data_IF_998753022851
#
_entry.id   IF_998753022851
#
_cell.length_a   1.000
_cell.length_b   1.000
_cell.length_c   1.000
_cell.angle_alpha   90.00
_cell.angle_beta   90.00
_cell.angle_gamma   90.00
#
_symmetry.space_group_name_H-M   'P 1'
#
loop_
_entity.id
_entity.type
_entity.pdbx_description
1 polymer ?
#
# COMPACT_ATOMS: atom_id res chain seq x y z
N UNK A 1 8.27 -17.63 -12.71
CA UNK A 1 6.91 -16.80 -13.27
C UNK A 1 5.49 -17.63 -13.37
N UNK A 2 4.61 -17.64 -12.11
CA UNK A 2 3.88 -17.53 -12.13
C UNK A 2 2.58 -16.52 -13.05
N UNK A 3 1.93 -17.08 -14.30
CA UNK A 3 1.37 -16.06 -15.17
C UNK A 3 0.18 -16.27 -14.80
N UNK A 4 -0.42 -16.18 -13.34
CA UNK A 4 -1.89 -16.06 -12.70
C UNK A 4 -2.58 -14.81 -13.59
N UNK A 5 -3.16 -14.31 -14.13
CA UNK A 5 -4.21 -13.61 -14.66
C UNK A 5 -4.40 -12.08 -13.80
N UNK A 6 -3.11 -11.60 -13.21
CA UNK A 6 -3.40 -10.48 -12.85
C UNK A 6 -2.43 -9.59 -13.52
N UNK A 7 -2.85 -8.40 -13.86
CA UNK A 7 -2.04 -7.12 -13.93
C UNK A 7 -0.75 -7.23 -13.04
N UNK A 8 0.21 -7.54 -12.90
CA UNK A 8 1.41 -7.01 -11.96
C UNK A 8 2.07 -5.73 -12.33
N UNK A 9 1.98 -4.80 -11.44
CA UNK A 9 3.40 -3.66 -11.51
C UNK A 9 4.54 -3.64 -10.51
N UNK A 10 5.29 -3.07 -11.53
CA UNK A 10 6.62 -3.30 -11.72
C UNK A 10 6.90 -1.79 -10.81
N UNK A 11 7.74 -1.99 -10.00
CA UNK A 11 8.07 -0.30 -9.37
C UNK A 11 9.68 -0.62 -10.31
N UNK A 12 10.36 0.44 -10.46
CA UNK A 12 12.11 0.26 -11.26
C UNK A 12 12.94 1.48 -10.40
N UNK A 13 14.01 0.95 -9.66
CA UNK A 13 14.13 2.03 -8.96
C UNK A 13 16.15 1.63 -9.50
N UNK A 14 16.51 2.90 -10.89
CA UNK A 14 18.19 2.80 -10.83
C UNK A 14 18.64 3.48 -9.96
N UNK A 15 19.84 2.86 -8.87
CA UNK A 15 21.06 3.52 -8.62
C UNK A 15 22.28 3.36 -8.45
N UNK A 16 23.38 4.32 -8.18
CA UNK A 16 24.32 3.67 -7.98
C UNK A 16 24.60 3.94 -6.37
N UNK A 17 26.25 2.77 -6.24
CA UNK A 17 26.44 2.77 -4.98
C UNK A 17 28.07 2.06 -4.98
N UNK A 18 28.86 2.34 -4.06
CA UNK A 18 30.51 1.93 -4.20
C UNK A 18 30.42 0.60 -3.61
N UNK A 19 29.67 0.46 -2.72
CA UNK A 19 29.88 -0.93 -2.34
C UNK A 19 28.45 -1.72 -2.53
N UNK A 20 28.07 -2.37 -3.90
CA UNK A 20 26.57 -3.28 -3.64
C UNK A 20 26.45 -4.56 -2.87
N UNK A 21 27.76 -4.72 -2.59
CA UNK A 21 27.92 -6.42 -1.85
C UNK A 21 27.32 -6.32 -0.90
N UNK A 22 27.43 -5.54 0.27
CA UNK A 22 27.24 -5.06 1.55
C UNK A 22 25.75 -4.59 1.65
N UNK A 23 25.61 -4.49 0.56
CA UNK A 23 24.07 -3.91 1.11
C UNK A 23 22.64 -4.53 0.95
N UNK A 24 22.69 -5.06 -0.38
CA UNK A 24 21.47 -5.99 -0.63
C UNK A 24 21.72 -7.76 -1.12
N UNK A 25 21.02 -8.35 -1.18
CA UNK A 25 20.89 -9.16 -1.27
C UNK A 25 20.48 -9.51 -2.96
N UNK A 26 20.90 -10.15 -4.10
CA UNK A 26 20.74 -10.34 -4.97
C UNK A 26 18.81 -10.46 -5.22
N UNK A 27 18.57 -11.29 -4.67
CA UNK A 27 17.64 -10.85 -4.74
C UNK A 27 16.61 -10.83 -3.51
N UNK A 28 15.40 -10.56 -3.47
CA UNK A 28 15.01 -10.19 -2.40
C UNK A 28 13.30 -10.05 -2.21
N UNK A 29 12.70 -10.61 -1.49
CA UNK A 29 11.05 -10.50 -1.74
C UNK A 29 10.48 -9.67 -0.49
N UNK A 30 10.15 -8.23 -1.01
CA UNK A 30 9.40 -7.34 0.26
C UNK A 30 8.20 -7.45 -0.06
N UNK A 31 7.55 -8.29 0.68
CA UNK A 31 5.84 -8.27 1.16
C UNK A 31 5.20 -7.13 1.91
N UNK A 32 5.96 -5.88 2.49
CA UNK A 32 5.30 -5.64 3.10
C UNK A 32 4.74 -4.34 2.87
N UNK A 33 2.99 -4.17 3.27
CA UNK A 33 2.44 -2.97 3.00
C UNK A 33 3.21 -1.27 3.12
N UNK A 34 4.06 -1.23 3.76
CA UNK A 34 5.09 -0.45 4.26
C UNK A 34 6.35 0.18 3.10
N UNK A 35 6.64 -0.80 2.87
CA UNK A 35 7.66 -0.59 1.41
C UNK A 35 6.75 0.05 -0.14
N UNK A 36 5.35 -1.05 0.10
CA UNK A 36 4.42 -0.34 -1.40
C UNK A 36 4.32 1.44 -1.01
N UNK A 37 4.17 1.53 0.08
CA UNK A 37 3.37 3.29 0.06
C UNK A 37 4.77 4.09 0.44
N UNK A 38 6.08 3.70 0.45
CA UNK A 38 7.49 4.36 0.48
C UNK A 38 7.93 4.55 -1.10
N UNK A 39 7.27 3.53 -2.40
CA UNK A 39 7.94 3.19 -3.57
C UNK A 39 6.75 4.18 -4.07
N UNK A 40 5.37 4.47 -3.71
CA UNK A 40 4.79 5.15 -3.79
C UNK A 40 4.53 6.96 -3.65
N UNK A 41 5.37 6.92 -2.44
CA UNK A 41 5.74 8.42 -2.04
C UNK A 41 7.51 9.07 -3.03
N UNK A 42 7.80 7.90 -3.27
CA UNK A 42 9.32 8.07 -4.05
C UNK A 42 8.56 8.50 -5.34
N UNK A 43 7.77 8.25 -6.11
CA UNK A 43 7.00 8.74 -7.20
C UNK A 43 5.86 9.18 -7.02
N UNK A 44 5.92 10.03 -6.30
CA UNK A 44 5.10 11.30 -5.85
C UNK A 44 6.20 12.23 -6.27
N UNK A 45 7.48 12.22 -5.00
CA UNK A 45 8.39 13.32 -5.15
C UNK A 45 9.06 13.45 -6.60
N UNK A 46 9.05 12.56 -7.45
CA UNK A 46 9.21 12.86 -8.85
C UNK A 46 8.09 14.23 -9.46
N UNK A 47 7.56 13.13 -9.32
CA UNK A 47 5.86 14.44 -9.91
C UNK A 47 5.62 15.74 -9.43
N UNK A 48 6.20 15.58 -8.32
CA UNK A 48 6.31 17.00 -7.53
C UNK A 48 7.94 17.97 -7.71
N UNK A 49 8.81 17.49 -8.19
CA UNK A 49 10.24 18.05 -8.77
C UNK A 49 10.72 17.93 -7.50
N UNK A 50 10.44 17.83 -6.43
CA UNK A 50 11.37 17.28 -5.32
C UNK A 50 13.05 17.04 -5.51
N UNK A 51 13.79 17.81 -4.74
CA UNK A 51 14.94 18.14 -4.95
C UNK A 51 15.92 16.63 -5.15
N UNK A 52 16.50 16.60 -5.45
CA UNK A 52 17.46 15.23 -6.02
C UNK A 52 17.99 14.39 -4.41
N UNK A 53 18.37 15.80 -4.06
CA UNK A 53 19.09 15.33 -2.22
C UNK A 53 18.54 15.06 -1.10
N UNK A 54 16.95 15.46 -1.14
CA UNK A 54 16.28 14.18 -0.86
C UNK A 54 15.78 13.41 -1.23
N UNK A 55 15.26 12.74 -2.62
CA UNK A 55 15.24 11.79 -2.87
C UNK A 55 15.99 10.90 -3.23
N UNK A 56 17.25 11.20 -2.60
CA UNK A 56 18.69 10.56 -2.17
C UNK A 56 18.56 9.76 -0.66
N UNK A 57 17.77 10.37 0.24
CA UNK A 57 18.03 10.35 1.66
C UNK A 57 16.63 9.43 1.63
N UNK A 58 15.78 9.49 1.22
CA UNK A 58 14.36 9.11 0.98
C UNK A 58 14.52 7.47 0.26
N UNK A 59 15.53 7.16 -0.67
CA UNK A 59 15.93 5.97 -1.18
C UNK A 59 17.07 5.12 0.07
N UNK A 60 17.41 5.78 0.45
CA UNK A 60 18.69 5.29 1.43
C UNK A 60 17.93 4.78 1.97
N UNK A 61 16.58 5.72 2.82
CA UNK A 61 15.86 5.05 3.82
C UNK A 61 14.98 3.55 3.26
N UNK A 62 14.64 3.72 2.32
CA UNK A 62 13.99 2.46 1.70
C UNK A 62 15.15 1.39 1.41
N UNK A 63 16.01 1.29 1.14
CA UNK A 63 17.39 0.72 1.02
C UNK A 63 17.06 0.05 2.28
N UNK A 64 17.34 0.41 3.39
CA UNK A 64 17.27 0.83 4.64
C UNK A 64 16.76 -0.56 5.38
N UNK A 65 15.50 -0.38 5.05
CA UNK A 65 14.13 -1.04 5.33
C UNK A 65 13.84 -2.30 4.33
N UNK A 66 14.41 -2.17 3.16
CA UNK A 66 15.02 -3.52 2.27
C UNK A 66 15.72 -4.44 2.95
N UNK A 67 16.97 -4.00 3.45
CA UNK A 67 18.04 -4.33 4.40
C UNK A 67 17.15 -5.03 5.51
N UNK A 68 16.73 -4.71 6.33
CA UNK A 68 16.02 -4.62 7.40
C UNK A 68 15.04 -5.63 6.92
N UNK A 69 14.23 -5.66 6.22
CA UNK A 69 13.27 -6.80 5.68
C UNK A 69 13.59 -8.25 5.48
N UNK A 70 14.82 -8.32 5.00
CA UNK A 70 15.50 -8.90 4.29
C UNK A 70 16.72 -9.99 5.60
N UNK A 71 16.21 -9.90 6.50
CA UNK A 71 17.48 -10.08 7.51
C UNK A 71 18.65 -10.04 7.67
N UNK A 72 19.68 -8.85 6.82
CA UNK A 72 20.90 -8.52 6.38
C UNK A 72 21.34 -8.02 8.14
N UNK A 73 20.22 -7.45 8.71
CA UNK A 73 20.81 -6.83 10.47
C UNK A 73 19.74 -7.79 11.22
N UNK A 74 19.09 -9.07 11.35
CA UNK A 74 18.80 -9.78 11.66
C UNK A 74 18.16 -11.20 12.08
N UNK A 75 18.13 -12.32 12.38
CA UNK A 75 16.68 -13.08 11.93
C UNK A 75 15.32 -12.32 12.54
N UNK A 76 14.89 -11.79 12.13
CA UNK A 76 13.65 -11.73 12.28
C UNK A 76 12.21 -12.46 11.95
N UNK A 77 12.31 -13.01 13.12
CA UNK A 77 10.61 -13.82 13.25
C UNK A 77 9.48 -12.80 12.35
N UNK A 78 9.12 -12.89 11.90
CA UNK A 78 7.75 -12.40 11.52
C UNK A 78 7.13 -11.98 12.60
N UNK A 79 7.13 -10.46 13.27
CA UNK A 79 5.80 -10.50 13.58
C UNK A 79 4.41 -10.43 13.46
N UNK A 80 3.55 -11.16 14.77
CA UNK A 80 2.28 -11.12 14.43
C UNK A 80 1.77 -10.22 13.71
N UNK A 81 2.14 -8.79 14.02
CA UNK A 81 1.64 -7.51 13.75
C UNK A 81 1.86 -7.37 12.17
N UNK A 82 2.95 -7.62 11.28
CA UNK A 82 3.78 -7.93 10.02
C UNK A 82 2.39 -8.83 9.19
N UNK A 83 2.18 -9.72 9.92
CA UNK A 83 1.11 -10.86 9.30
C UNK A 83 0.08 -10.37 9.09
N UNK A 84 -0.56 -9.79 10.59
CA UNK A 84 -1.42 -8.77 10.48
C UNK A 84 -2.02 -7.93 9.24
N UNK A 85 -0.46 -7.04 9.13
CA UNK A 85 -0.93 -6.38 8.18
C UNK A 85 -0.91 -6.49 7.01
N UNK A 86 -0.01 -8.00 6.58
CA UNK A 86 -0.04 -8.32 5.17
C UNK A 86 -1.34 -8.97 5.22
N UNK A 87 -1.81 -9.29 5.82
CA UNK A 87 -3.21 -9.91 5.55
C UNK A 87 -4.36 -9.12 5.10
N UNK A 88 -4.39 -8.27 6.10
CA UNK A 88 -5.29 -6.91 5.65
C UNK A 88 -5.08 -6.64 3.96
N UNK A 89 -3.72 -6.17 3.94
CA UNK A 89 -3.63 -5.81 2.50
C UNK A 89 -3.89 -6.50 1.58
N UNK A 90 -4.03 -8.40 1.91
CA UNK A 90 -3.86 -9.17 0.36
C UNK A 90 -5.60 -9.08 0.61
N UNK A 91 -6.83 -9.25 1.89
CA UNK A 91 -8.02 -9.16 2.23
C UNK A 91 -8.81 -8.27 2.20
N UNK A 92 -8.34 -6.92 1.75
CA UNK A 92 -9.05 -5.73 1.82
C UNK A 92 -10.21 -5.49 1.03
N UNK A 93 -11.39 -5.43 1.76
CA UNK A 93 -12.70 -5.11 1.17
C UNK A 93 -13.41 -4.05 2.64
N UNK A 94 -14.86 -3.58 1.90
CA UNK A 94 -15.44 -2.82 2.52
C UNK A 94 -15.62 -3.43 3.68
N UNK A 95 -16.16 -4.66 3.78
CA UNK A 95 -16.70 -5.66 4.99
C UNK A 95 -15.63 -6.05 6.38
N UNK A 96 -13.94 -5.57 6.15
CA UNK A 96 -13.44 -6.18 7.07
C UNK A 96 -13.45 -5.23 8.17
N UNK A 97 -13.47 -5.53 9.30
CA UNK A 97 -13.51 -4.89 10.71
C UNK A 97 -12.53 -5.06 11.75
N UNK A 98 -11.80 -4.39 12.89
CA UNK A 98 -10.92 -4.46 13.20
C UNK A 98 -11.33 -5.97 14.24
N UNK A 99 -12.82 -6.27 14.42
CA UNK A 99 -13.20 -7.32 14.55
C UNK A 99 -13.19 -8.64 13.80
N UNK A 100 -13.44 -8.88 12.67
CA UNK A 100 -13.23 -9.84 11.95
C UNK A 100 -11.40 -9.97 11.45
N UNK A 101 -10.43 -9.23 11.64
CA UNK A 101 -9.21 -9.39 11.76
C UNK A 101 -8.94 -9.95 13.04
N UNK A 102 -8.94 -9.10 14.36
CA UNK A 102 -8.71 -9.90 15.60
C UNK A 102 -9.07 -11.25 15.45
N UNK A 103 -10.27 -11.52 15.47
CA UNK A 103 -10.60 -13.17 15.20
C UNK A 103 -9.91 -14.05 14.31
N UNK A 104 -9.56 -13.51 13.03
CA UNK A 104 -9.20 -14.54 12.65
C UNK A 104 -7.51 -14.78 13.08
N UNK A 105 -6.98 -13.80 13.64
CA UNK A 105 -5.79 -14.06 14.16
C UNK A 105 -6.06 -14.81 15.96
N UNK A 106 -6.93 -15.14 16.31
CA UNK A 106 -7.26 -15.78 17.67
C UNK A 106 -6.86 -14.52 18.94
N UNK A 107 -6.86 -12.98 18.41
CA UNK A 107 -7.05 -12.06 19.39
C UNK A 107 -8.23 -11.39 19.87
N UNK A 108 -8.34 -10.81 20.72
CA UNK A 108 -9.60 -9.73 21.27
C UNK A 108 -8.88 -8.37 20.44
N UNK A 109 -9.99 -7.59 19.75
CA UNK A 109 -9.94 -6.87 19.16
C UNK A 109 -8.76 -5.51 19.88
N UNK A 110 -9.10 -5.39 21.33
CA UNK A 110 -8.60 -4.28 22.01
C UNK A 110 -6.86 -4.44 21.96
N UNK A 111 -6.52 -6.23 22.13
CA UNK A 111 -5.46 -6.35 22.22
C UNK A 111 -4.67 -6.50 20.98
N UNK A 112 -5.30 -6.82 19.87
CA UNK A 112 -4.61 -6.55 18.23
C UNK A 112 -4.56 -5.18 18.09
N UNK A 113 -5.70 -3.97 18.14
CA UNK A 113 -5.38 -2.69 18.22
C UNK A 113 -4.05 -1.66 18.78
N UNK A 114 -3.50 -2.60 20.09
CA UNK A 114 -2.87 -1.79 20.80
C UNK A 114 -1.19 -2.47 20.30
N UNK A 115 -1.18 -4.07 20.01
CA UNK A 115 0.46 -3.97 19.12
C UNK A 115 0.36 -3.75 18.03
N UNK A 116 -0.96 -3.46 17.00
CA UNK A 116 -0.67 -2.91 15.93
C UNK A 116 0.00 -1.13 16.19
N UNK A 117 -0.80 -0.66 16.98
CA UNK A 117 -0.55 0.60 17.13
C UNK A 117 0.87 1.05 17.74
N UNK A 118 1.24 0.42 18.66
CA UNK A 118 2.44 0.45 19.36
C UNK A 118 3.81 0.36 18.11
N UNK A 119 3.38 -0.78 17.11
CA UNK A 119 4.25 -0.81 15.63
C UNK A 119 4.26 0.04 15.11
N UNK A 120 3.04 0.59 14.89
CA UNK A 120 2.64 1.29 13.27
C UNK A 120 2.90 2.68 13.63
N UNK A 121 2.28 3.14 14.95
CA UNK A 121 1.64 4.23 15.10
C UNK A 121 0.69 4.67 14.59
N UNK A 122 -0.30 3.88 14.16
CA UNK A 122 -1.45 3.91 13.56
C UNK A 122 -2.51 3.17 14.31
N UNK A 123 -3.55 3.41 14.42
CA UNK A 123 -4.75 2.64 14.70
C UNK A 123 -5.29 1.75 13.85
N UNK A 124 -5.53 0.54 13.83
CA UNK A 124 -5.95 -0.77 13.11
C UNK A 124 -7.18 -0.59 12.63
N UNK A 125 -7.63 0.67 12.73
CA UNK A 125 -9.19 0.84 12.19
C UNK A 125 -8.73 2.20 11.14
N UNK A 126 -7.69 2.44 11.13
CA UNK A 126 -7.37 3.81 10.01
C UNK A 126 -6.28 2.93 9.23
N UNK A 127 -5.91 2.27 9.68
CA UNK A 127 -4.68 1.33 8.68
C UNK A 127 -6.17 0.55 7.75
N UNK A 128 -6.80 -0.03 8.28
CA UNK A 128 -7.53 -0.44 7.32
C UNK A 128 -8.77 0.09 6.55
N UNK A 129 -8.90 1.14 6.68
CA UNK A 129 -9.83 2.34 5.83
C UNK A 129 -8.83 2.74 4.92
N UNK A 130 -7.21 3.28 5.41
CA UNK A 130 -6.33 3.54 4.53
C UNK A 130 -6.09 2.36 3.35
N UNK A 131 -5.66 1.48 4.03
CA UNK A 131 -5.44 0.25 2.77
C UNK A 131 -6.60 -0.09 1.76
N UNK A 132 -7.85 -0.11 2.23
CA UNK A 132 -9.26 0.28 1.07
C UNK A 132 -9.23 1.52 0.52
N UNK A 133 -9.11 2.78 1.29
CA UNK A 133 -8.77 4.09 0.19
C UNK A 133 -7.92 3.96 -0.99
N UNK A 134 -6.59 3.26 -0.38
CA UNK A 134 -5.76 2.42 -1.45
C UNK A 134 -5.72 1.63 -2.49
N UNK A 135 -6.63 0.96 -2.67
CA UNK A 135 -7.34 -0.15 -3.80
C UNK A 135 -8.22 1.02 -4.52
N UNK A 136 -9.09 1.44 -3.56
CA UNK A 136 -9.84 1.58 -4.26
C UNK A 136 -9.65 2.83 -5.24
N UNK A 137 -8.33 4.03 -4.64
CA UNK A 137 -7.69 4.87 -6.14
C UNK A 137 -7.33 4.30 -6.79
N UNK A 138 -6.42 3.33 -6.69
CA UNK A 138 -5.43 2.22 -8.21
C UNK A 138 -6.60 1.73 -8.59
N UNK A 139 -7.74 1.27 -8.33
CA UNK A 139 -8.69 0.70 -9.40
C UNK A 139 -9.08 1.92 -9.87
N UNK A 140 -9.59 3.01 -9.46
CA UNK A 140 -10.36 4.14 -10.22
C UNK A 140 -8.92 4.69 -11.32
N UNK A 141 -7.68 4.29 -10.61
CA UNK A 141 -7.19 5.50 -12.43
C UNK A 141 -6.45 4.55 -13.14
N UNK A 142 -5.75 2.91 -12.47
CA UNK A 142 -5.41 2.10 -13.17
C UNK A 142 -6.32 0.87 -14.34
N UNK A 143 -7.70 0.95 -13.80
CA UNK A 143 -8.61 -0.09 -14.71
C UNK A 143 -9.62 0.73 -15.20
N UNK A 144 -10.24 -0.33 -16.00
CA UNK A 144 -11.22 0.85 -17.30
C UNK A 144 -12.96 -0.02 -16.18
N UNK A 145 -12.82 -0.25 -14.53
CA UNK A 145 -13.93 -0.86 -14.28
C UNK A 145 -14.69 0.70 -14.18
N UNK A 146 -16.51 0.44 -14.13
CA UNK A 146 -17.16 1.40 -13.62
C UNK A 146 -17.15 1.46 -12.61
N UNK A 147 -17.71 2.74 -12.03
CA UNK A 147 -17.71 2.91 -10.20
C UNK A 147 -18.81 1.39 -9.54
N UNK A 148 -19.80 1.67 -10.04
CA UNK A 148 -20.66 0.20 -9.22
C UNK A 148 -19.74 -0.85 -9.65
N UNK A 149 -18.86 -1.46 -10.64
CA UNK A 149 -17.74 -2.59 -11.10
C UNK A 149 -16.86 -2.62 -9.39
N UNK A 150 -16.18 -1.33 -9.50
CA UNK A 150 -15.14 -1.04 -8.51
C UNK A 150 -15.95 -0.94 -6.96
N UNK A 151 -17.22 -0.87 -6.61
CA UNK A 151 -17.95 -1.00 -5.53
C UNK A 151 -18.20 -2.58 -4.99
N UNK A 152 -18.67 -2.78 -5.88
CA UNK A 152 -19.05 -4.27 -5.65
C UNK A 152 -17.91 -5.26 -5.62
N UNK A 153 -16.64 -5.38 -6.26
CA UNK A 153 -15.30 -5.62 -6.50
C UNK A 153 -14.81 -5.63 -4.56
N UNK A 154 -14.85 -4.59 -4.40
CA UNK A 154 -14.18 -3.71 -2.95
C UNK A 154 -15.53 -4.46 -1.78
N UNK A 155 -16.45 -4.84 -2.47
CA UNK A 155 -17.45 -5.24 -0.86
C UNK A 155 -18.33 -4.56 -0.53
N UNK A 156 -18.72 -3.06 -0.67
CA UNK A 156 -19.72 -2.21 -0.78
C UNK A 156 -20.90 -2.07 -0.98
N UNK A 157 -21.88 -1.98 -0.26
CA UNK A 157 -23.23 -2.46 -0.48
C UNK A 157 -24.16 -1.98 -1.61
N UNK A 158 -23.49 -0.91 -1.97
CA UNK A 158 -23.97 -0.09 -3.47
C UNK A 158 -22.76 0.97 -3.87
N UNK A 159 -22.68 1.31 -4.97
CA UNK A 159 -22.01 2.62 -5.34
C UNK A 159 -22.22 3.95 -4.77
N UNK A 160 -23.29 3.87 -4.09
CA UNK A 160 -23.39 5.18 -3.18
C UNK A 160 -22.46 5.29 -1.69
N UNK A 161 -22.81 3.91 -1.10
CA UNK A 161 -22.01 3.84 0.07
C UNK A 161 -20.33 4.01 -0.49
N UNK A 162 -19.96 3.09 -1.26
CA UNK A 162 -18.29 3.53 -2.35
C UNK A 162 -18.49 4.64 -2.34
N UNK A 163 -19.17 5.86 -2.93
CA UNK A 163 -18.90 6.86 -3.11
C UNK A 163 -19.02 7.77 -2.32
N UNK A 164 -19.56 7.66 -0.98
CA UNK A 164 -19.42 8.59 0.22
C UNK A 164 -18.33 8.29 0.63
N UNK A 165 -17.68 7.05 1.19
CA UNK A 165 -16.65 6.71 1.63
C UNK A 165 -15.45 7.03 0.90
N UNK A 166 -15.47 7.06 -0.50
CA UNK A 166 -14.50 8.03 -1.28
C UNK A 166 -14.16 9.43 -0.84
N UNK A 167 -15.50 9.72 -1.16
CA UNK A 167 -15.85 11.44 -1.14
C UNK A 167 -15.30 11.81 0.65
N UNK A 168 -15.89 11.09 1.39
CA UNK A 168 -15.23 11.15 2.83
C UNK A 168 -13.64 11.49 3.10
N UNK A 169 -12.72 10.59 2.20
CA UNK A 169 -11.66 10.70 2.46
C UNK A 169 -10.74 11.54 1.44
N UNK A 170 -11.32 11.66 0.15
CA UNK A 170 -10.28 12.32 -0.80
C UNK A 170 -11.31 13.15 -1.23
N UNK A 171 -12.12 14.12 -0.60
CA UNK A 171 -13.43 15.24 -1.31
C UNK A 171 -13.77 15.18 -2.04
N UNK A 172 -13.19 14.29 -3.36
CA UNK A 172 -13.64 14.34 -4.82
C UNK A 172 -14.24 13.17 -4.67
N UNK A 173 -15.36 13.14 -5.59
CA UNK A 173 -16.37 11.90 -5.84
C UNK A 173 -14.89 11.02 -6.68
N UNK A 174 -15.50 9.87 -6.45
CA UNK A 174 -15.32 8.82 -7.65
C UNK A 174 -14.91 9.12 -8.91
N UNK A 175 -15.30 9.26 -9.83
CA UNK A 175 -15.79 10.08 -10.86
C UNK A 175 -14.50 11.54 -11.47
N UNK A 176 -14.64 12.27 -10.21
CA UNK A 176 -14.29 13.41 -10.77
C UNK A 176 -12.50 13.34 -9.99
N UNK A 177 -12.39 12.39 -9.32
CA UNK A 177 -11.25 11.63 -8.89
C UNK A 177 -10.58 11.40 -9.90
N UNK A 178 -10.72 9.90 -10.97
CA UNK A 178 -10.82 9.15 -11.94
C UNK A 178 -10.66 10.24 -13.26
N UNK A 179 -11.35 11.13 -13.60
CA UNK A 179 -11.42 12.65 -14.53
C UNK A 179 -10.22 13.30 -13.93
N UNK A 180 -9.71 13.79 -13.24
CA UNK A 180 -8.71 14.60 -12.56
C UNK A 180 -7.46 13.43 -12.88
N UNK A 181 -6.67 12.40 -12.58
CA UNK A 181 -6.04 11.46 -12.42
C UNK A 181 -5.45 10.86 -13.46
N UNK A 182 -6.63 10.35 -14.51
CA UNK A 182 -6.52 9.35 -15.25
C UNK A 182 -6.19 9.96 -16.64
N UNK A 183 -6.00 11.54 -16.84
CA UNK A 183 -5.86 12.66 -17.92
C UNK A 183 -4.65 13.10 -17.90
N UNK A 184 -3.85 12.93 -16.44
CA UNK A 184 -2.14 13.37 -15.98
C UNK A 184 -1.41 12.16 -16.33
N UNK A 185 -2.20 10.85 -16.89
CA UNK A 185 -1.16 9.65 -17.39
C UNK A 185 -1.47 9.29 -18.68
N UNK A 186 -2.31 10.01 -19.85
CA UNK A 186 -2.72 9.98 -20.90
C UNK A 186 -1.43 10.87 -21.86
N UNK A 187 -1.39 12.35 -21.68
CA UNK A 187 -0.66 13.16 -22.01
C UNK A 187 1.04 13.12 -21.85
N UNK A 188 1.79 12.27 -21.30
CA UNK A 188 2.88 11.93 -22.17
C UNK A 188 2.54 11.28 -23.12
N UNK A 189 2.77 11.71 -23.98
CA UNK A 189 3.67 11.56 -25.54
C UNK A 189 4.95 12.30 -25.93
#
# INVERSE_FOLDING_TARGET
YDYSEGKTMFYWIHFKTENPERLLPNIGVVSNFFMYQLFKQLLHMDVINTPNYIKDIFLTYILAEYALSNGLMSEKKSTIVENVLEYIRININAAMTVKSVAEHFGYNSQSLSRMVQKYSYANLKTIISDMLLTKATDLLIHSYYTIKEIAFMLNFNSSEAFSSFFKYHKHLSPSQYRDLYSKTHMNKK
#
